data_IF_551266707923
#
_entry.id   IF_551266707923
#
_cell.length_a   1.000
_cell.length_b   1.000
_cell.length_c   1.000
_cell.angle_alpha   90.00
_cell.angle_beta   90.00
_cell.angle_gamma   90.00
#
_symmetry.space_group_name_H-M   'P 1'
#
loop_
_entity.id
_entity.type
_entity.pdbx_description
1 polymer ?
#
# COMPACT_ATOMS: atom_id res chain seq x y z
N UNK A 1 5.62 21.56 16.71
CA UNK A 1 4.53 21.27 15.21
C UNK A 1 2.96 20.55 15.17
N UNK A 2 2.04 21.04 15.25
CA UNK A 2 0.91 19.95 15.44
C UNK A 2 1.14 19.29 14.09
N UNK A 3 1.30 17.74 14.28
CA UNK A 3 0.42 17.03 13.05
C UNK A 3 -0.76 16.97 12.47
N UNK A 4 -0.87 17.31 11.19
CA UNK A 4 -2.19 17.07 10.17
C UNK A 4 -2.41 15.56 9.61
N UNK A 5 -3.55 15.42 9.93
CA UNK A 5 -3.91 14.67 8.56
C UNK A 5 -3.59 14.84 7.49
N UNK A 6 -2.64 13.80 6.38
CA UNK A 6 -2.72 13.70 5.34
C UNK A 6 -4.13 13.90 4.56
N UNK A 7 -3.94 15.02 3.20
CA UNK A 7 -5.06 14.98 2.70
C UNK A 7 -5.04 14.56 1.32
N UNK A 8 -4.43 14.40 1.03
CA UNK A 8 -3.55 13.37 -0.10
C UNK A 8 -3.22 11.90 -0.41
N UNK A 9 -3.25 11.65 -1.23
CA UNK A 9 -3.10 10.04 -1.47
C UNK A 9 -2.22 9.65 -2.65
N UNK A 10 -1.33 8.35 -2.04
CA UNK A 10 -0.81 8.08 -3.39
C UNK A 10 -1.42 7.27 -4.80
N UNK A 11 -1.12 7.28 -5.78
CA UNK A 11 -1.68 7.17 -7.15
C UNK A 11 -1.38 5.67 -7.16
N UNK A 12 -2.07 4.87 -7.44
CA UNK A 12 -1.53 3.63 -7.90
C UNK A 12 -1.38 4.00 -9.31
N UNK A 13 -0.45 2.96 -9.85
CA UNK A 13 0.40 3.16 -11.19
C UNK A 13 0.25 2.08 -12.03
N UNK A 14 0.72 0.71 -11.57
CA UNK A 14 0.48 -0.50 -11.85
C UNK A 14 0.28 -1.64 -11.01
N UNK A 15 -0.67 -2.46 -11.08
CA UNK A 15 -1.10 -3.78 -10.72
C UNK A 15 -0.60 -4.87 -10.99
N UNK A 16 0.01 -6.10 -10.64
CA UNK A 16 0.17 -7.17 -11.75
C UNK A 16 0.66 -8.39 -10.95
N UNK A 17 0.03 -9.66 -10.70
CA UNK A 17 1.06 -10.86 -10.92
C UNK A 17 2.03 -11.25 -11.12
N UNK A 18 3.39 -11.32 -10.65
CA UNK A 18 4.46 -11.70 -10.52
C UNK A 18 4.52 -13.60 -10.17
N UNK A 19 3.67 -13.83 -9.72
CA UNK A 19 3.34 -15.38 -9.57
C UNK A 19 2.17 -15.67 -8.90
N UNK A 20 1.79 -17.00 -8.04
CA UNK A 20 0.32 -17.27 -8.28
C UNK A 20 0.05 -16.74 -6.37
N UNK A 21 0.93 -16.33 -5.74
CA UNK A 21 0.93 -15.84 -4.69
C UNK A 21 1.53 -14.23 -4.41
N UNK A 22 2.33 -13.61 -5.74
CA UNK A 22 2.64 -12.36 -5.53
C UNK A 22 2.06 -11.50 -6.50
N UNK A 23 2.20 -10.18 -5.64
CA UNK A 23 1.50 -8.92 -6.76
C UNK A 23 2.57 -7.89 -6.92
N UNK A 24 3.05 -7.49 -7.83
CA UNK A 24 3.77 -6.07 -7.94
C UNK A 24 2.28 -4.99 -8.45
N UNK A 25 3.17 -3.87 -7.17
CA UNK A 25 2.46 -2.53 -7.32
C UNK A 25 3.38 -1.53 -7.35
N UNK A 26 3.29 -0.57 -8.09
CA UNK A 26 3.48 0.98 -7.85
C UNK A 26 2.48 2.08 -7.85
N UNK A 27 3.38 3.17 -7.17
CA UNK A 27 2.54 4.40 -7.35
C UNK A 27 3.51 5.42 -7.13
N UNK A 28 2.71 6.64 -7.89
CA UNK A 28 3.34 7.81 -6.76
C UNK A 28 2.82 8.06 -5.73
N UNK A 29 4.26 8.96 -5.45
CA UNK A 29 3.80 9.42 -3.95
C UNK A 29 2.83 10.72 -3.96
N UNK A 30 2.13 10.75 -2.91
CA UNK A 30 1.21 11.91 -2.86
C UNK A 30 2.17 13.38 -2.82
N UNK A 31 1.39 14.60 -3.44
CA UNK A 31 1.47 16.21 -3.13
C UNK A 31 2.31 16.76 -2.02
N UNK A 32 3.76 16.84 -2.36
CA UNK A 32 4.28 17.56 -0.79
C UNK A 32 3.24 18.22 -0.32
N UNK A 33 3.07 19.22 -0.54
CA UNK A 33 1.87 20.07 0.05
C UNK A 33 0.45 19.21 0.62
N UNK A 34 0.24 18.23 0.00
CA UNK A 34 -0.80 17.07 1.15
C UNK A 34 -0.24 16.51 2.19
N UNK A 35 0.82 16.17 2.78
CA UNK A 35 0.93 15.18 3.83
C UNK A 35 1.00 15.98 5.07
N UNK A 36 0.76 17.66 5.14
CA UNK A 36 0.33 18.36 6.05
C UNK A 36 1.23 17.84 7.33
N UNK A 37 2.39 17.27 7.13
CA UNK A 37 3.27 16.75 8.37
C UNK A 37 4.90 15.95 7.73
N UNK A 38 5.48 15.43 8.72
CA UNK A 38 6.28 14.93 8.39
C UNK A 38 5.78 13.32 7.87
N UNK A 39 6.24 12.85 6.84
CA UNK A 39 6.38 11.47 6.01
C UNK A 39 6.27 10.42 6.28
N UNK A 40 5.72 9.62 7.15
CA UNK A 40 6.50 8.14 7.64
C UNK A 40 6.10 7.25 7.09
N UNK A 41 6.13 7.10 5.85
CA UNK A 41 6.27 5.93 4.67
C UNK A 41 4.65 5.83 4.05
N UNK A 42 4.28 4.37 3.74
CA UNK A 42 2.56 4.10 3.56
C UNK A 42 2.31 2.72 4.16
N UNK A 43 0.92 2.96 4.09
CA UNK A 43 0.18 1.55 4.74
C UNK A 43 -1.14 1.16 3.91
N UNK A 44 -0.54 -0.07 3.31
CA UNK A 44 -1.11 -0.93 1.86
C UNK A 44 -1.80 -1.82 2.49
N UNK A 45 -3.50 -1.55 2.39
CA UNK A 45 -4.62 -2.41 2.87
C UNK A 45 -4.92 -3.47 1.49
N UNK A 46 -4.82 -4.62 1.51
CA UNK A 46 -5.54 -5.67 0.40
C UNK A 46 -6.36 -6.59 1.02
N UNK A 47 -6.77 -7.20 0.41
CA UNK A 47 -7.66 -8.45 0.50
C UNK A 47 -7.90 -9.37 -0.38
N UNK A 48 -8.26 -10.99 -0.38
CA UNK A 48 -8.36 -11.45 -1.87
C UNK A 48 -9.97 -11.16 -1.73
N UNK A 49 -10.36 -11.02 -3.10
CA UNK A 49 -11.56 -10.86 -3.97
C UNK A 49 -12.59 -11.73 -3.23
N UNK A 50 -12.10 -13.07 -3.86
CA UNK A 50 -13.25 -14.26 -3.28
C UNK A 50 -13.14 -15.20 -1.88
N UNK A 51 -12.77 -14.44 -0.90
CA UNK A 51 -13.02 -14.62 0.63
C UNK A 51 -13.27 -13.51 1.84
N UNK A 52 -13.99 -14.18 2.72
CA UNK A 52 -14.22 -13.29 4.15
C UNK A 52 -13.76 -11.52 3.60
N UNK A 53 -14.65 -10.67 3.24
CA UNK A 53 -13.76 -9.25 3.73
C UNK A 53 -13.42 -8.75 4.87
N UNK A 54 -13.51 -9.45 5.60
CA UNK A 54 -12.70 -9.29 7.20
C UNK A 54 -11.26 -10.00 7.26
N UNK A 55 -10.72 -10.68 6.11
CA UNK A 55 -9.74 -11.51 5.53
C UNK A 55 -8.54 -10.22 4.96
N UNK A 56 -8.64 -9.03 5.38
CA UNK A 56 -8.16 -8.10 5.25
C UNK A 56 -6.45 -7.59 5.83
N UNK A 57 -5.72 -7.36 5.45
CA UNK A 57 -4.01 -7.74 5.56
C UNK A 57 -3.63 -6.17 5.17
N UNK A 58 -2.98 -5.75 6.14
CA UNK A 58 -1.85 -4.38 6.01
C UNK A 58 -0.34 -4.43 6.11
N UNK A 59 -0.16 -3.98 5.22
CA UNK A 59 1.56 -3.93 5.42
C UNK A 59 1.83 -2.01 5.83
N UNK A 60 2.85 -1.81 6.09
CA UNK A 60 3.45 -0.60 6.68
C UNK A 60 4.74 -0.66 6.31
N UNK A 61 5.27 0.00 5.41
CA UNK A 61 6.33 0.52 4.81
C UNK A 61 6.95 1.72 5.23
N UNK A 62 7.94 1.41 5.75
CA UNK A 62 8.77 2.95 6.65
C UNK A 62 9.37 3.67 5.72
N UNK A 63 10.16 3.30 4.89
CA UNK A 63 10.43 3.78 3.47
C UNK A 63 9.28 5.14 2.56
N UNK A 64 9.43 6.26 2.68
CA UNK A 64 8.57 6.79 1.92
C UNK A 64 9.21 7.37 0.92
N UNK A 65 10.25 6.66 0.25
CA UNK A 65 10.88 7.61 -1.15
C UNK A 65 10.24 6.23 -2.00
N UNK A 66 9.69 5.39 -1.19
CA UNK A 66 9.28 3.64 -2.28
C UNK A 66 8.29 3.88 -2.93
N UNK A 67 8.25 3.65 -3.80
CA UNK A 67 6.81 3.90 -5.05
C UNK A 67 7.18 2.66 -5.66
N UNK A 68 7.43 1.51 -4.97
CA UNK A 68 6.84 -0.02 -5.69
C UNK A 68 6.97 -0.92 -4.37
N UNK A 69 6.30 -1.98 -4.76
CA UNK A 69 6.03 -3.44 -3.44
C UNK A 69 6.06 -4.43 -4.81
N UNK A 70 6.10 -5.82 -3.82
CA UNK A 70 5.65 -6.87 -4.39
C UNK A 70 5.36 -7.56 -2.92
N UNK A 71 3.71 -7.25 -3.05
CA UNK A 71 2.58 -8.47 -1.71
C UNK A 71 2.87 -9.83 -1.94
N UNK A 72 2.97 -10.41 -1.09
CA UNK A 72 3.12 -11.84 -1.48
C UNK A 72 1.44 -12.23 -0.31
N UNK A 73 0.73 -12.45 -1.24
CA UNK A 73 -0.41 -12.77 -1.18
C UNK A 73 -0.41 -14.59 -0.76
N UNK A 74 -0.74 -14.39 0.48
CA UNK A 74 -0.48 -16.29 0.94
C UNK A 74 -1.69 -16.49 0.82
N UNK A 75 -2.21 -17.54 -0.37
CA UNK A 75 -3.25 -18.36 -0.32
C UNK A 75 -3.20 -19.07 0.93
N UNK A 76 -3.94 -19.25 1.53
CA UNK A 76 -4.14 -20.39 2.39
C UNK A 76 -4.49 -21.31 2.00
N UNK A 77 -3.23 -22.44 1.92
CA UNK A 77 -3.18 -23.74 0.91
C UNK A 77 -4.71 -24.73 1.63
N UNK A 78 -4.81 -24.91 0.41
CA UNK A 78 -6.39 -25.60 0.89
C UNK A 78 -5.97 -26.92 1.77
#
# INVERSE_FOLDING_TARGET
MLRDTPTGKPIPTTAHNTSSTSVYISWKAPPPDTILGEFLGYRITYRPRDRDPNDTKEIYIRDNTVEVSYLVVRAKDN
#
